data_IF_165719502509
#
_entry.id   IF_165719502509
#
_cell.length_a   1.000
_cell.length_b   1.000
_cell.length_c   1.000
_cell.angle_alpha   90.00
_cell.angle_beta   90.00
_cell.angle_gamma   90.00
#
_symmetry.space_group_name_H-M   'P 1'
#
loop_
_entity.id
_entity.type
_entity.pdbx_description
1 polymer ?
#
# COMPACT_ATOMS: atom_id res chain seq x y z
N UNK A 1 -12.16 -7.08 14.51
CA UNK A 1 -11.77 -7.99 12.80
C UNK A 1 -11.28 -9.40 13.17
N UNK A 2 -11.78 -9.98 12.57
CA UNK A 2 -11.14 -11.64 12.84
C UNK A 2 -9.33 -12.12 13.12
N UNK A 3 -8.90 -11.46 13.27
CA UNK A 3 -7.01 -11.63 13.80
C UNK A 3 -6.62 -12.51 12.90
N UNK A 4 -6.93 -12.50 11.75
CA UNK A 4 -6.13 -13.01 10.46
C UNK A 4 -4.82 -12.61 10.17
N UNK A 5 -4.23 -11.54 10.58
CA UNK A 5 -2.98 -11.18 10.54
C UNK A 5 -2.58 -10.71 11.81
N UNK A 6 -1.01 -10.92 12.02
CA UNK A 6 -0.39 -9.68 12.94
C UNK A 6 -0.76 -8.69 13.38
N UNK A 7 -0.97 -8.44 14.53
CA UNK A 7 -1.28 -6.71 14.91
C UNK A 7 -0.25 -5.72 13.57
N UNK A 8 1.28 -5.98 13.52
CA UNK A 8 1.81 -5.31 13.28
C UNK A 8 1.45 -5.13 11.95
N UNK A 9 1.28 -6.47 11.15
CA UNK A 9 1.41 -6.51 9.75
C UNK A 9 -0.73 -5.64 8.95
N UNK A 10 -1.43 -5.48 10.60
CA UNK A 10 -2.60 -5.22 9.90
C UNK A 10 -2.23 -3.48 10.14
N UNK A 11 -1.63 -3.20 10.94
CA UNK A 11 -0.90 -1.43 11.33
C UNK A 11 -0.30 -1.08 9.98
N UNK A 12 0.83 -2.20 9.51
CA UNK A 12 1.47 -1.52 8.49
C UNK A 12 0.79 -1.43 7.28
N UNK A 13 -0.03 -2.60 7.04
CA UNK A 13 -1.67 -2.28 5.87
C UNK A 13 -2.18 -1.14 5.92
N UNK A 14 -2.84 -0.74 7.35
CA UNK A 14 -3.87 0.34 7.33
C UNK A 14 -2.59 1.43 6.97
N UNK A 15 -1.83 1.87 7.79
CA UNK A 15 -0.89 2.85 7.33
C UNK A 15 -0.86 2.91 5.75
N UNK A 16 -0.27 1.87 5.29
CA UNK A 16 -0.42 2.09 3.36
C UNK A 16 -1.40 2.34 2.70
N UNK A 17 -2.45 1.64 3.05
CA UNK A 17 -3.87 1.90 2.66
C UNK A 17 -4.12 3.41 2.60
N UNK A 18 -4.12 3.78 3.91
CA UNK A 18 -4.69 5.13 4.22
C UNK A 18 -3.56 6.71 3.22
N UNK A 19 -2.33 6.24 3.38
CA UNK A 19 -1.28 7.10 2.36
C UNK A 19 -1.66 7.04 1.12
N UNK A 20 -1.95 5.56 0.52
CA UNK A 20 -1.67 5.50 -0.59
C UNK A 20 -3.17 5.90 -1.14
N UNK A 21 -4.34 6.35 -1.02
CA UNK A 21 -5.79 6.25 -0.76
C UNK A 21 -5.89 8.17 -1.01
N UNK A 22 -5.02 8.49 -0.11
CA UNK A 22 -4.95 10.02 0.10
C UNK A 22 -4.01 10.51 -1.50
N UNK A 23 -3.12 9.63 -1.73
CA UNK A 23 -2.17 10.00 -2.80
C UNK A 23 -2.96 9.71 -4.35
N UNK A 24 -3.66 9.15 -4.18
CA UNK A 24 -4.71 8.90 -5.23
C UNK A 24 -6.01 9.86 -5.38
N UNK A 25 -6.81 10.16 -4.29
CA UNK A 25 -7.32 11.13 -4.36
C UNK A 25 -6.41 12.68 -4.30
N UNK A 26 -5.31 12.99 -4.09
CA UNK A 26 -4.71 14.13 -4.71
C UNK A 26 -3.88 13.97 -6.07
N UNK A 27 -3.88 12.88 -6.85
CA UNK A 27 -3.65 12.24 -8.09
C UNK A 27 -5.13 13.24 -9.08
N UNK A 28 -6.19 12.50 -8.20
CA UNK A 28 -7.40 12.43 -9.05
C UNK A 28 -7.85 13.89 -9.21
N UNK A 29 -7.61 14.64 -7.96
CA UNK A 29 -7.80 16.45 -7.90
C UNK A 29 -6.45 17.40 -8.70
N UNK A 30 -5.55 16.56 -8.69
CA UNK A 30 -4.44 17.25 -9.44
C UNK A 30 -5.00 17.24 -10.95
N UNK A 31 -5.44 15.71 -11.64
CA UNK A 31 -5.23 15.55 -12.89
C UNK A 31 -6.88 15.95 -13.59
N UNK A 32 -8.50 16.35 -11.96
CA UNK A 32 -9.62 16.36 -12.67
C UNK A 32 -9.92 14.99 -13.68
N UNK A 33 -9.43 14.09 -13.17
CA UNK A 33 -10.08 13.38 -13.43
C UNK A 33 -9.94 12.15 -12.70
N UNK A 34 -10.47 10.69 -13.02
CA UNK A 34 -10.47 9.76 -12.71
C UNK A 34 -8.86 8.77 -13.24
N UNK A 35 -7.80 8.78 -12.54
CA UNK A 35 -6.55 8.48 -13.03
C UNK A 35 -5.76 7.52 -11.94
N UNK A 36 -4.97 6.48 -11.99
CA UNK A 36 -3.89 6.02 -10.93
C UNK A 36 -2.40 5.93 -11.69
N UNK A 37 -2.48 6.79 -13.07
CA UNK A 37 -1.15 7.15 -13.77
C UNK A 37 -0.55 8.31 -12.79
N UNK A 38 0.66 8.06 -12.70
CA UNK A 38 1.45 9.75 -11.66
C UNK A 38 1.61 10.73 -13.14
N UNK A 39 1.89 12.10 -12.89
CA UNK A 39 1.91 12.72 -13.59
C UNK A 39 3.34 12.68 -14.25
N UNK A 40 3.74 13.31 -15.63
CA UNK A 40 5.29 13.06 -15.79
C UNK A 40 5.94 14.44 -15.90
N UNK A 41 4.93 15.64 -15.91
CA UNK A 41 5.29 16.97 -15.84
C UNK A 41 5.23 17.61 -14.53
N UNK A 42 6.87 18.13 -14.01
CA UNK A 42 7.07 18.92 -13.00
C UNK A 42 6.12 19.63 -12.07
N UNK A 43 5.46 20.19 -12.43
CA UNK A 43 4.25 21.80 -12.47
C UNK A 43 3.30 20.06 -11.67
N UNK A 44 2.86 19.24 -12.04
CA UNK A 44 1.71 18.38 -11.27
C UNK A 44 2.41 17.70 -10.57
N UNK A 45 3.49 17.15 -10.55
CA UNK A 45 4.67 16.53 -9.59
C UNK A 45 4.61 17.10 -8.30
N UNK A 46 4.96 18.41 -8.57
CA UNK A 46 5.07 19.21 -7.63
C UNK A 46 3.51 19.85 -6.89
N UNK A 47 2.29 19.97 -7.28
CA UNK A 47 1.10 20.14 -6.51
C UNK A 47 0.98 18.63 -6.14
N UNK A 48 1.29 17.79 -6.42
CA UNK A 48 0.95 16.22 -5.43
C UNK A 48 1.98 16.17 -4.52
N UNK A 49 3.02 16.67 -4.12
CA UNK A 49 4.01 17.03 -3.46
C UNK A 49 3.48 17.74 -2.24
N UNK A 50 3.42 19.09 -2.86
CA UNK A 50 2.25 20.18 -1.61
C UNK A 50 1.13 19.46 -0.90
N UNK A 51 0.31 18.89 -1.67
CA UNK A 51 -0.94 18.19 -1.22
C UNK A 51 -0.93 16.86 -0.07
N UNK A 52 -0.19 16.71 -0.74
CA UNK A 52 0.83 15.35 0.55
C UNK A 52 1.60 15.54 1.75
N UNK A 53 1.97 17.26 1.64
CA UNK A 53 2.53 17.75 2.92
C UNK A 53 4.40 17.33 2.62
N UNK A 54 4.54 17.30 1.28
CA UNK A 54 5.86 16.82 1.35
C UNK A 54 7.11 18.20 0.54
N UNK A 55 8.29 18.45 1.10
CA UNK A 55 8.79 20.04 0.04
C UNK A 55 9.16 19.52 -1.10
N UNK A 56 9.27 18.17 -1.67
CA UNK A 56 9.99 18.19 -3.03
C UNK A 56 9.17 16.79 -3.33
N UNK A 57 9.20 16.78 -4.61
CA UNK A 57 8.69 15.35 -5.89
C UNK A 57 9.07 14.41 -5.03
N UNK A 58 10.44 14.52 -5.03
CA UNK A 58 11.23 13.38 -4.81
C UNK A 58 10.87 12.55 -3.75
N UNK A 59 10.73 13.63 -2.53
CA UNK A 59 10.35 12.47 -0.84
C UNK A 59 9.34 12.17 -0.80
N UNK A 60 8.34 12.85 -1.74
CA UNK A 60 6.46 12.64 -2.00
C UNK A 60 6.98 10.63 -2.76
N UNK A 61 8.03 10.99 -3.59
CA UNK A 61 7.94 9.55 -4.91
C UNK A 61 8.68 8.16 -4.20
N UNK A 62 9.22 8.45 -2.92
CA UNK A 62 10.34 7.63 -2.20
C UNK A 62 9.43 7.36 -1.31
N UNK A 63 8.55 7.77 -0.62
CA UNK A 63 7.33 7.70 0.43
C UNK A 63 6.13 6.96 -0.16
N UNK A 64 6.07 6.94 -1.30
CA UNK A 64 5.25 6.33 -1.95
C UNK A 64 5.79 5.13 -2.70
N UNK A 65 6.58 5.31 -3.32
CA UNK A 65 7.34 3.78 -3.53
C UNK A 65 7.63 2.61 -1.79
N UNK A 66 8.06 3.14 -1.12
CA UNK A 66 7.84 2.41 0.32
C UNK A 66 6.63 1.90 0.69
N UNK A 67 5.35 2.89 0.55
CA UNK A 67 4.04 1.91 1.57
C UNK A 67 3.90 1.23 -0.02
N UNK A 68 4.23 1.38 -1.46
CA UNK A 68 3.68 0.18 -2.36
C UNK A 68 4.61 -1.20 -2.09
N UNK A 69 5.78 -0.68 -1.90
CA UNK A 69 6.47 -2.00 -1.91
C UNK A 69 6.05 -2.59 -0.61
N UNK A 70 5.77 -2.22 0.83
CA UNK A 70 5.30 -2.62 1.87
C UNK A 70 4.29 -3.51 1.59
N UNK A 71 3.00 -2.64 0.65
CA UNK A 71 1.85 -3.69 0.34
C UNK A 71 2.49 -4.88 -0.44
N UNK A 72 2.47 -4.36 -1.39
CA UNK A 72 3.00 -5.71 -2.10
C UNK A 72 4.24 -6.73 -1.51
N UNK A 73 5.31 -6.44 -0.23
CA UNK A 73 5.90 -7.32 0.65
C UNK A 73 4.37 -8.74 1.22
N UNK A 74 3.64 -7.77 1.88
CA UNK A 74 2.44 -8.50 2.84
C UNK A 74 1.75 -9.29 2.04
N UNK A 75 1.26 -8.49 0.85
CA UNK A 75 0.56 -9.58 -0.39
C UNK A 75 1.34 -10.94 -0.91
N UNK A 76 2.25 -10.64 -1.19
CA UNK A 76 3.36 -11.80 -1.31
C UNK A 76 3.53 -12.37 -0.25
N UNK A 77 3.63 -12.06 0.91
CA UNK A 77 4.08 -13.39 2.13
C UNK A 77 2.46 -13.89 2.40
N UNK A 78 1.37 -13.26 1.92
CA UNK A 78 0.15 -13.69 2.39
C UNK A 78 -0.35 -14.90 0.99
N UNK A 79 0.36 -14.54 -0.05
CA UNK A 79 0.33 -15.86 -1.16
C UNK A 79 1.16 -16.72 -1.60
N UNK A 80 2.08 -16.70 -1.09
CA UNK A 80 3.87 -17.16 -1.33
C UNK A 80 4.04 -17.90 0.29
N UNK A 81 3.33 -19.47 0.55
CA UNK A 81 3.49 -19.98 2.16
C UNK A 81 5.43 -19.93 1.91
N UNK A 82 5.28 -19.60 3.77
CA UNK A 82 6.28 -20.54 3.71
C UNK A 82 5.86 -21.86 4.37
N UNK A 83 6.11 -22.69 3.94
CA UNK A 83 5.95 -23.92 4.31
C UNK A 83 6.81 -24.45 5.43
N UNK A 84 7.54 -23.62 6.18
CA UNK A 84 8.63 -23.52 7.32
C UNK A 84 9.14 -22.37 7.95
N UNK A 85 8.75 -22.82 9.24
CA UNK A 85 8.99 -21.89 10.45
C UNK A 85 7.86 -20.96 10.52
N UNK A 86 7.17 -21.40 11.37
CA UNK A 86 6.73 -20.96 12.75
C UNK A 86 5.14 -21.68 13.01
N UNK A 87 5.28 -22.54 14.22
CA UNK A 87 4.13 -23.66 14.08
C UNK A 87 2.85 -23.31 14.88
N UNK A 88 2.36 -21.91 15.07
CA UNK A 88 1.22 -21.20 15.61
C UNK A 88 0.05 -20.64 14.39
N UNK A 89 0.46 -20.21 12.75
CA UNK A 89 -0.13 -19.39 11.82
C UNK A 89 -0.16 -20.51 10.65
N UNK A 90 -0.21 -21.55 10.89
CA UNK A 90 -0.64 -22.21 9.62
C UNK A 90 -2.25 -22.37 9.35
N UNK A 91 -3.28 -22.70 10.31
CA UNK A 91 -4.95 -22.39 9.70
C UNK A 91 -5.10 -21.11 9.61
N UNK A 92 -4.24 -19.27 10.10
CA UNK A 92 -5.02 -18.20 9.46
C UNK A 92 -4.47 -18.07 8.29
N UNK A 93 -3.51 -18.42 7.80
CA UNK A 93 -2.88 -18.53 5.61
C UNK A 93 -3.84 -19.43 5.34
N UNK A 94 -4.47 -20.03 5.54
CA UNK A 94 -5.28 -21.68 5.06
C UNK A 94 -6.69 -20.31 4.44
N UNK A 95 -6.67 -19.98 5.52
CA UNK A 95 -8.50 -18.63 5.09
C UNK A 95 -8.37 -17.54 4.37
N UNK A 96 -7.18 -16.99 4.67
CA UNK A 96 -6.95 -15.60 3.98
C UNK A 96 -6.63 -16.01 2.75
N UNK A 97 -6.06 -17.27 2.32
CA UNK A 97 -5.70 -17.48 0.81
C UNK A 97 -6.80 -17.86 -0.08
N UNK A 98 -8.13 -18.79 0.79
CA UNK A 98 -9.55 -18.90 0.28
C UNK A 98 -10.11 -17.59 -0.09
N UNK A 99 -9.90 -16.31 0.20
CA UNK A 99 -10.62 -15.23 0.24
C UNK A 99 -10.21 -14.61 -0.79
N UNK A 100 -8.73 -15.09 -1.16
CA UNK A 100 -8.31 -13.92 -2.15
C UNK A 100 -8.08 -15.26 -3.53
N UNK A 101 -8.29 -15.90 -3.53
CA UNK A 101 -8.28 -17.40 -4.63
C UNK A 101 -9.81 -17.53 -5.14
N UNK A 102 -11.23 -17.07 -4.31
CA UNK A 102 -12.13 -16.71 -4.84
C UNK A 102 -12.42 -15.40 -5.46
#
# INVERSE_FOLDING_TARGET
GMGLLPQQITDELLDAYLFLRNAEHALQGVADQQTQTLPDDDFPRLRMACIMNFDNWQAFEEKLDHHRNRAAEHFANVIAAPDDEEENDQGLNAELRAIWQG
#
